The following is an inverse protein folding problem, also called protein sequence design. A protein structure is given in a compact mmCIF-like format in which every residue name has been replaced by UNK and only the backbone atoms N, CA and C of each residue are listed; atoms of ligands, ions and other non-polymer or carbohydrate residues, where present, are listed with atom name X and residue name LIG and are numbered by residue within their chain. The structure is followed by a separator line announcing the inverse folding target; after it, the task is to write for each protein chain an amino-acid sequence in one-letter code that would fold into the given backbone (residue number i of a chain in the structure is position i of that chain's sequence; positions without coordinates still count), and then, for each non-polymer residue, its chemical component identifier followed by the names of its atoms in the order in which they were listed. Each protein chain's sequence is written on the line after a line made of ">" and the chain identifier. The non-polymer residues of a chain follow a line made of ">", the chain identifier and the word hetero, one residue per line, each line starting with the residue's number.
data_IF_023012615522
#
_entry.id   IF_023012615522
#
_cell.length_a   1.000
_cell.length_b   1.000
_cell.length_c   1.000
_cell.angle_alpha   90.00
_cell.angle_beta   90.00
_cell.angle_gamma   90.00
#
_symmetry.space_group_name_H-M   'P 1'
#
loop_
_entity.id
_entity.type
_entity.pdbx_description
1 polymer ?
#
# COMPACT_ATOMS: atom_id res chain seq x y z
N UNK A 1 -4.40 8.91 0.19
CA UNK A 1 -3.64 8.01 -0.27
C UNK A 1 -3.58 7.08 0.28
N UNK A 2 -3.52 6.30 -0.52
CA UNK A 2 -3.46 4.47 -0.65
C UNK A 2 -2.13 4.23 0.06
N UNK A 3 -1.54 3.72 1.69
CA UNK A 3 -0.36 3.44 2.05
C UNK A 3 -0.15 2.15 1.47
N UNK A 4 1.05 2.37 1.07
CA UNK A 4 2.09 1.05 0.50
C UNK A 4 2.48 -0.46 1.88
N UNK A 5 2.58 -1.32 1.29
CA UNK A 5 2.83 -2.18 3.08
C UNK A 5 4.49 -2.07 3.27
N UNK A 6 5.29 -1.69 2.08
CA UNK A 6 6.60 -1.17 2.30
C UNK A 6 6.74 0.24 4.01
N UNK A 7 5.45 1.00 3.83
CA UNK A 7 5.85 2.06 4.33
C UNK A 7 5.71 1.65 5.84
N UNK A 8 4.48 1.02 5.88
CA UNK A 8 3.82 0.06 6.97
C UNK A 8 5.42 -0.53 8.06
N UNK A 9 5.71 -1.58 6.94
CA UNK A 9 6.55 -2.48 7.68
C UNK A 9 8.15 -1.54 8.24
N UNK A 10 8.25 -0.60 7.31
CA UNK A 10 9.81 0.27 7.75
C UNK A 10 8.97 1.13 8.87
N UNK A 11 8.02 1.73 9.04
CA UNK A 11 7.59 2.04 10.68
C UNK A 11 7.62 1.24 11.67
N UNK A 12 7.32 0.06 11.55
CA UNK A 12 6.81 -1.30 12.60
C UNK A 12 8.55 -2.18 12.80
N UNK A 13 9.43 -1.81 12.02
CA UNK A 13 10.80 -2.16 12.29
C UNK A 13 11.52 -0.95 12.68
N UNK A 14 11.69 0.23 12.60
CA UNK A 14 12.17 1.32 13.16
C UNK A 14 12.63 1.83 14.22
N UNK A 15 13.25 1.65 15.08
CA UNK A 15 13.54 2.14 16.50
C UNK A 15 13.10 3.09 16.93
N UNK A 16 13.20 4.72 16.21
CA UNK A 16 13.20 5.69 16.19
C UNK A 16 12.21 5.77 15.09
N UNK A 17 11.23 6.08 15.36
CA UNK A 17 10.02 6.33 14.65
C UNK A 17 9.50 7.79 14.28
N UNK A 18 9.78 8.45 14.71
CA UNK A 18 9.98 9.79 14.26
C UNK A 18 10.84 10.08 12.60
N UNK A 19 11.75 8.86 12.73
CA UNK A 19 12.44 9.37 11.27
C UNK A 19 11.87 8.38 10.31
N UNK A 20 10.40 8.18 10.49
CA UNK A 20 10.16 7.09 9.11
C UNK A 20 8.74 8.35 8.48
N UNK A 21 8.69 7.68 7.22
CA UNK A 21 7.94 8.02 6.48
C UNK A 21 6.73 8.80 6.91
N UNK A 22 6.17 7.44 7.56
CA UNK A 22 4.72 7.39 7.95
C UNK A 22 4.77 8.46 8.90
N UNK A 23 5.78 8.76 10.12
CA UNK A 23 5.63 10.01 11.22
C UNK A 23 5.38 11.31 10.91
N UNK A 24 6.80 11.57 9.39
CA UNK A 24 6.66 12.53 8.99
C UNK A 24 5.54 13.36 8.30
N UNK A 25 4.24 12.23 8.14
CA UNK A 25 3.22 13.11 7.23
C UNK A 25 2.68 13.90 8.20
N UNK A 26 1.95 14.68 7.58
CA UNK A 26 0.80 15.88 8.29
C UNK A 26 -0.42 15.20 9.01
N UNK A 27 -0.50 15.58 9.90
CA UNK A 27 -1.71 15.12 10.81
C UNK A 27 -3.07 15.31 10.00
N UNK A 28 -3.04 15.88 9.14
CA UNK A 28 -4.01 16.26 7.98
C UNK A 28 -4.26 15.26 6.87
N UNK A 29 -3.10 14.59 7.23
CA UNK A 29 -2.69 13.20 5.69
C UNK A 29 -3.75 12.34 5.74
N UNK A 30 -4.94 12.20 5.05
CA UNK A 30 -5.94 11.21 5.07
C UNK A 30 -5.52 9.92 4.37
N UNK A 31 -5.26 8.57 5.06
CA UNK A 31 -4.26 7.24 5.19
C UNK A 31 -5.40 6.67 5.14
N UNK A 32 -4.99 5.50 3.92
CA UNK A 32 -6.01 4.48 3.17
C UNK A 32 -5.52 2.94 3.69
N UNK A 33 -5.23 2.10 4.11
CA UNK A 33 -5.10 1.11 3.59
C UNK A 33 -6.02 -0.69 2.55
N UNK A 34 -5.18 -1.10 1.98
CA UNK A 34 -6.03 -2.07 1.18
C UNK A 34 -5.91 -3.53 1.93
N UNK A 35 -6.85 -4.22 1.99
CA UNK A 35 -6.82 -5.54 2.02
C UNK A 35 -5.97 -6.28 2.35
N UNK A 36 -5.05 -5.91 0.89
CA UNK A 36 -3.87 -7.10 0.51
C UNK A 36 -2.52 -6.55 1.56
N UNK A 37 -2.70 -5.13 1.69
CA UNK A 37 -1.22 -4.75 2.87
C UNK A 37 -1.71 -5.10 4.36
N UNK A 38 -3.07 -5.31 4.72
CA UNK A 38 -3.31 -6.28 5.99
C UNK A 38 -2.93 -7.50 5.69
N UNK A 39 -3.15 -7.63 4.81
CA UNK A 39 -2.82 -9.51 4.94
C UNK A 39 -1.47 -9.45 5.22
N UNK A 40 -0.99 -8.56 4.32
CA UNK A 40 1.04 -8.84 4.38
C UNK A 40 1.64 -8.52 5.89
N UNK A 41 0.59 -7.57 6.28
CA UNK A 41 1.25 -6.95 7.75
C UNK A 41 1.19 -8.43 8.46
N UNK A 42 -0.13 -8.99 8.94
CA UNK A 42 -0.07 -9.93 9.83
C UNK A 42 0.25 -11.55 9.70
N UNK A 43 0.56 -11.49 8.27
CA UNK A 43 1.24 -12.71 7.96
C UNK A 43 2.76 -12.63 8.43
N UNK A 44 3.75 -11.18 8.06
CA UNK A 44 4.36 -10.96 9.02
C UNK A 44 4.72 -10.88 10.52
N UNK A 45 3.51 -10.92 11.13
CA UNK A 45 3.35 -10.68 12.68
C UNK A 45 3.24 -12.08 13.11
N UNK A 46 4.52 -12.80 13.68
CA UNK A 46 4.93 -13.86 13.85
C UNK A 46 4.59 -14.08 15.48
N UNK A 47 4.48 -12.88 16.29
CA UNK A 47 4.69 -13.72 17.83
C UNK A 47 3.42 -12.51 18.29
N UNK A 48 2.26 -12.91 19.65
CA UNK A 48 1.65 -11.82 19.77
C UNK A 48 2.05 -10.24 19.95
N UNK A 49 3.31 -10.04 19.75
CA UNK A 49 3.35 -8.92 20.71
C UNK A 49 3.03 -8.03 19.09
N UNK A 50 4.08 -8.67 18.20
CA UNK A 50 4.04 -8.54 17.05
C UNK A 50 2.72 -7.91 16.07
N UNK A 51 1.62 -8.93 16.28
CA UNK A 51 0.66 -8.98 15.96
C UNK A 51 -0.46 -7.55 16.42
N UNK A 52 -0.07 -7.59 17.64
CA UNK A 52 -1.26 -6.38 18.61
C UNK A 52 -0.53 -5.02 17.95
N UNK A 53 1.25 -4.54 17.10
CA UNK A 53 1.49 -3.80 16.91
C UNK A 53 0.62 -3.46 15.72
N UNK A 54 0.43 -4.44 14.98
CA UNK A 54 -0.23 -4.40 12.99
C UNK A 54 -1.25 -3.53 13.82
N UNK A 55 -2.51 -4.02 14.53
CA UNK A 55 -3.34 -3.63 15.25
C UNK A 55 -3.41 -2.37 15.34
N UNK A 56 -2.77 -1.99 16.55
CA UNK A 56 -2.64 -0.78 16.50
C UNK A 56 -2.22 0.56 15.98
N UNK A 57 -1.35 0.04 15.09
CA UNK A 57 -0.98 0.87 14.05
C UNK A 57 -2.16 1.37 12.80
N UNK A 58 -3.03 -0.10 12.81
CA UNK A 58 -3.54 0.17 11.30
C UNK A 58 -5.82 0.16 12.15
N UNK A 59 -5.54 0.40 13.55
CA UNK A 59 -7.10 0.33 13.91
C UNK A 59 -7.40 1.62 13.23
N UNK A 60 -7.08 2.93 13.18
CA UNK A 60 -7.85 3.69 13.37
C UNK A 60 -7.72 4.19 11.53
N UNK A 61 -7.22 3.31 10.19
CA UNK A 61 -7.05 3.37 9.14
C UNK A 61 -8.29 2.83 8.29
N UNK A 62 -8.76 3.70 7.55
CA UNK A 62 -9.89 2.87 6.90
C UNK A 62 -9.33 1.97 6.08
N UNK A 63 -10.22 0.93 5.95
CA UNK A 63 -9.92 -0.06 5.35
C UNK A 63 -10.23 -0.06 3.60
N UNK A 64 -9.57 0.06 2.28
CA UNK A 64 -10.22 -0.04 1.10
C UNK A 64 -10.25 -1.74 0.85
N UNK A 65 -11.69 -2.62 0.88
CA UNK A 65 -12.06 -3.57 0.83
C UNK A 65 -11.48 -4.02 -0.94
N UNK A 66 -10.78 -5.47 -0.88
CA UNK A 66 -10.86 -5.47 -2.16
C UNK A 66 -12.16 -6.07 -2.94
N UNK A 67 -12.51 -5.47 -4.20
CA UNK A 67 -14.10 -5.87 -4.88
C UNK A 67 -13.56 -6.57 -5.85
N UNK A 68 -14.99 -6.76 -6.66
CA UNK A 68 -14.92 -7.28 -8.21
C UNK A 68 -14.17 -6.23 -8.98
N UNK A 69 -14.59 -5.02 -8.79
CA UNK A 69 -13.73 -3.85 -9.78
C UNK A 69 -12.02 -3.86 -9.47
N UNK A 70 -12.11 -3.51 -8.18
CA UNK A 70 -10.29 -3.95 -7.98
C UNK A 70 -9.97 -4.66 -8.41
N UNK A 71 -10.59 -6.18 -8.48
CA UNK A 71 -10.03 -7.09 -9.26
C UNK A 71 -10.03 -7.27 -10.91
N UNK A 72 -11.05 -6.76 -11.29
CA UNK A 72 -11.16 -6.25 -12.80
C UNK A 72 -9.74 -5.44 -13.79
N UNK A 73 -10.11 -4.27 -12.52
CA UNK A 73 -8.85 -3.04 -12.53
C UNK A 73 -7.31 -3.85 -12.72
N UNK A 74 -7.03 -4.67 -11.14
CA UNK A 74 -5.81 -5.47 -11.20
C UNK A 74 -5.38 -6.43 -12.86
N UNK A 75 -6.53 -6.74 -13.46
CA UNK A 75 -6.23 -8.16 -14.39
C UNK A 75 -5.56 -7.00 -15.55
N UNK A 76 -6.09 -6.28 -15.54
CA UNK A 76 -6.45 -4.76 -16.83
C UNK A 76 -4.79 -4.47 -16.49
N UNK A 77 -4.19 -4.13 -15.49
CA UNK A 77 -3.24 -3.63 -15.03
C UNK A 77 -1.96 -4.47 -15.42
N UNK A 78 -2.27 -6.07 -15.17
CA UNK A 78 -1.48 -7.02 -14.82
C UNK A 78 -1.29 -7.17 -16.64
N UNK A 79 -2.28 -7.30 -17.53
CA UNK A 79 -2.19 -7.64 -18.85
C UNK A 79 -1.24 -6.09 -19.72
N UNK A 80 -1.55 -5.16 -19.01
CA UNK A 80 -0.88 -3.97 -19.68
C UNK A 80 1.16 -3.95 -20.00
N UNK A 81 0.92 -4.62 -18.19
CA UNK A 81 2.68 -4.19 -18.09
C UNK A 81 3.29 -5.98 -18.61
N UNK A 82 2.30 -6.77 -18.42
CA UNK A 82 2.87 -8.16 -19.25
C UNK A 82 3.00 -7.98 -20.75
N UNK A 83 2.63 -6.95 -21.67
CA UNK A 83 2.79 -6.41 -22.91
C UNK A 83 3.75 -5.78 -23.06
N UNK A 84 4.23 -5.10 -22.10
CA UNK A 84 5.32 -3.99 -22.02
C UNK A 84 6.65 -5.01 -21.33
N UNK A 85 6.70 -6.07 -21.41
CA UNK A 85 7.91 -6.87 -20.12
C UNK A 85 7.87 -6.07 -19.22
N UNK A 86 7.27 -5.36 -18.41
CA UNK A 86 7.43 -4.74 -16.83
C UNK A 86 6.53 -4.98 -15.72
N UNK A 87 6.54 -6.73 -15.53
CA UNK A 87 5.44 -7.02 -14.84
C UNK A 87 5.97 -6.62 -12.96
N UNK A 88 4.99 -6.33 -12.31
CA UNK A 88 5.53 -5.79 -10.68
C UNK A 88 5.07 -6.90 -10.21
N UNK A 89 5.10 -6.95 -9.07
CA UNK A 89 4.75 -7.97 -7.71
C UNK A 89 3.02 -7.74 -7.87
N UNK A 90 2.25 -9.17 -7.43
CA UNK A 90 0.92 -9.36 -7.43
C UNK A 90 0.33 -8.50 -6.38
N UNK A 91 1.35 -8.42 -5.19
CA UNK A 91 0.68 -7.11 -4.35
C UNK A 91 0.40 -5.69 -4.69
N UNK A 92 1.36 -5.26 -5.35
CA UNK A 92 1.66 -4.08 -5.98
C UNK A 92 0.80 -3.54 -7.02
N UNK A 93 0.15 -4.68 -7.92
CA UNK A 93 -0.93 -4.25 -8.94
C UNK A 93 -2.12 -4.26 -8.23
N UNK A 94 -2.53 -4.87 -7.25
CA UNK A 94 -3.51 -5.10 -6.21
C UNK A 94 -3.77 -3.22 -5.56
N UNK A 95 -2.70 -3.24 -4.84
CA UNK A 95 -2.78 -1.72 -4.04
C UNK A 95 -2.39 -0.89 -5.21
N UNK A 96 -2.27 -0.80 -6.63
CA UNK A 96 -2.41 0.23 -7.98
C UNK A 96 -3.87 0.17 -7.89
N UNK A 97 -4.13 -0.36 -7.92
CA UNK A 97 -5.78 -1.09 -8.34
C UNK A 97 -6.64 -0.59 -7.71
N UNK A 98 -6.43 -0.46 -6.44
CA UNK A 98 -7.34 0.26 -5.32
C UNK A 98 -7.31 1.68 -5.31
N UNK A 99 -6.03 1.96 -5.82
CA UNK A 99 -5.43 3.83 -5.79
C UNK A 99 -6.54 4.19 -7.22
N UNK A 100 -6.33 3.71 -8.03
CA UNK A 100 -7.07 4.21 -9.30
C UNK A 100 -8.33 3.99 -9.09
N UNK A 101 -9.09 2.88 -8.70
CA UNK A 101 -10.90 2.58 -8.44
C UNK A 101 -10.73 3.68 -7.56
N UNK A 102 -10.62 4.18 -6.30
CA UNK A 102 -11.01 4.76 -5.07
C UNK A 102 -10.23 6.50 -6.02
N UNK A 103 -9.36 6.74 -6.79
CA UNK A 103 -8.90 7.82 -7.36
C UNK A 103 -8.47 9.00 -6.14
N UNK A 104 -6.88 7.75 -5.36
CA UNK A 104 -6.46 8.29 -4.48
C UNK A 104 -4.54 8.10 -4.74
N UNK A 105 -3.89 9.05 -4.58
CA UNK A 105 -2.90 8.41 -4.92
C UNK A 105 -2.03 7.75 -3.91
N UNK A 106 -0.61 6.73 -4.37
CA UNK A 106 -0.28 5.88 -3.52
C UNK A 106 1.10 6.74 -2.66
N UNK A 107 1.00 6.47 -1.33
CA UNK A 107 2.41 6.51 -0.70
C UNK A 107 3.52 5.31 -0.75
N UNK A 108 4.54 5.47 -1.08
CA UNK A 108 5.38 4.21 -1.30
C UNK A 108 7.00 4.59 -1.46
N UNK A 109 7.27 3.97 -1.49
CA UNK A 109 9.46 3.57 -1.31
C UNK A 109 9.83 3.27 -2.45
N UNK A 110 9.03 2.25 -3.28
CA UNK A 110 8.93 1.63 -4.21
C UNK A 110 8.29 2.07 -5.42
N UNK A 111 8.77 3.72 -6.31
CA UNK A 111 8.86 4.71 -7.31
C UNK A 111 8.67 3.79 -8.61
N UNK A 112 10.01 3.41 -8.62
CA UNK A 112 10.23 2.60 -9.69
C UNK A 112 9.14 1.80 -10.07
N UNK A 113 8.62 0.48 -9.49
CA UNK A 113 7.31 -0.26 -9.65
C UNK A 113 6.36 0.51 -10.11
N UNK A 114 5.82 1.19 -9.36
CA UNK A 114 4.53 1.88 -9.14
C UNK A 114 4.39 3.14 -10.66
N UNK A 115 5.35 3.47 -10.69
CA UNK A 115 5.44 4.15 -12.06
C UNK A 115 4.97 3.62 -13.56
N UNK A 116 5.43 2.30 -13.71
CA UNK A 116 4.80 1.18 -14.65
C UNK A 116 3.43 1.42 -14.50
N UNK A 117 2.50 1.97 -13.48
CA UNK A 117 1.16 1.38 -14.16
C UNK A 117 0.69 2.75 -14.27
N UNK A 118 -0.02 3.02 -15.75
CA UNK A 118 -1.41 3.76 -16.41
C UNK A 118 -1.68 4.40 -15.42
N UNK A 119 -1.34 5.80 -15.12
CA UNK A 119 -2.55 6.92 -14.18
C UNK A 119 -2.47 6.91 -12.87
N UNK A 120 -1.87 6.10 -12.66
CA UNK A 120 -1.35 5.99 -11.12
C UNK A 120 -0.78 7.18 -10.60
N UNK A 121 -0.81 7.78 -9.87
CA UNK A 121 -0.30 9.17 -9.10
C UNK A 121 0.06 8.73 -7.96
N UNK A 122 1.42 8.79 -7.78
CA UNK A 122 2.65 8.98 -6.82
C UNK A 122 2.14 9.96 -5.29
N UNK A 123 1.77 10.05 -3.87
CA UNK A 123 2.13 11.08 -3.51
C UNK A 123 3.39 11.65 -3.28
N UNK A 124 3.72 12.80 -3.41
CA UNK A 124 5.22 13.79 -3.00
C UNK A 124 5.34 14.26 -2.31
N UNK A 125 5.71 14.10 -1.39
CA UNK A 125 6.22 15.15 0.04
C UNK A 125 6.38 16.33 -0.03
#
# INVERSE_FOLDING_TARGET
>A
MVVDTGVFINYLRTKDKSTTILQKLSDEAELYISSITLYELYMGATSPQKWLDVKILTDDIPELVSSKNIAEKAAIIYQELKKENKIIEFKDIFIAATALIHDLPVLTTDIKHFTRVNGLKLFEK
#
